data_IF_909643537322
#
_entry.id   IF_909643537322
#
_cell.length_a   1.000
_cell.length_b   1.000
_cell.length_c   1.000
_cell.angle_alpha   90.00
_cell.angle_beta   90.00
_cell.angle_gamma   90.00
#
_symmetry.space_group_name_H-M   'P 1'
#
loop_
_entity.id
_entity.type
_entity.pdbx_description
1 polymer ?
#
# COMPACT_ATOMS: atom_id res chain seq x y z
N UNK A 1 12.49 -18.90 18.58
CA UNK A 1 12.62 -17.21 19.37
C UNK A 1 14.38 -16.47 18.77
N UNK A 2 14.48 -15.29 18.34
CA UNK A 2 15.23 -14.79 18.36
C UNK A 2 15.81 -14.44 19.48
N UNK A 3 17.62 -14.70 19.67
CA UNK A 3 18.11 -14.42 21.15
C UNK A 3 18.36 -13.30 20.92
N UNK A 4 18.17 -12.68 22.23
CA UNK A 4 18.33 -10.96 22.65
C UNK A 4 19.83 -10.73 22.60
N UNK A 5 20.96 -10.20 21.80
CA UNK A 5 21.85 -9.79 21.86
C UNK A 5 22.14 -9.18 22.99
N UNK A 6 23.22 -9.40 23.80
CA UNK A 6 23.22 -8.60 24.93
C UNK A 6 23.64 -6.73 24.87
N UNK A 7 22.69 -5.91 24.96
CA UNK A 7 22.89 -4.89 25.00
C UNK A 7 24.38 -4.12 25.76
N UNK A 8 25.11 -3.48 24.98
CA UNK A 8 26.00 -2.83 25.78
C UNK A 8 25.82 -1.66 26.88
N UNK A 9 26.27 -1.19 27.49
CA UNK A 9 26.19 -0.37 28.93
C UNK A 9 25.14 1.54 28.46
N UNK A 10 26.19 1.60 26.97
CA UNK A 10 26.52 2.77 26.13
C UNK A 10 25.02 2.66 24.86
N UNK A 11 24.52 1.60 24.77
CA UNK A 11 23.61 0.54 23.39
C UNK A 11 22.17 1.54 23.80
N UNK A 12 22.38 2.43 23.78
CA UNK A 12 20.27 3.13 23.65
C UNK A 12 19.48 2.74 22.73
N UNK A 13 19.82 1.95 21.63
CA UNK A 13 18.93 1.00 20.37
C UNK A 13 18.85 -0.16 20.30
N UNK A 14 17.40 -1.10 20.85
CA UNK A 14 17.45 -2.30 20.66
C UNK A 14 17.39 -2.95 19.62
N UNK A 15 17.83 -2.37 18.49
CA UNK A 15 17.83 -3.30 17.11
C UNK A 15 18.33 -2.26 16.46
N UNK A 16 19.46 -2.74 15.23
CA UNK A 16 19.76 -1.40 14.01
C UNK A 16 19.61 -2.07 13.17
N UNK A 17 19.34 -1.77 11.66
CA UNK A 17 19.03 -2.32 11.04
C UNK A 17 20.33 -1.12 9.51
N UNK A 18 20.66 -2.58 9.01
CA UNK A 18 21.69 -1.34 8.03
C UNK A 18 21.19 -2.21 6.30
N UNK A 19 21.78 -1.15 5.45
CA UNK A 19 21.05 -1.50 4.23
C UNK A 19 21.12 -0.68 3.23
N UNK A 20 21.28 -0.25 1.85
CA UNK A 20 20.63 0.98 1.07
C UNK A 20 19.50 1.07 1.41
N UNK A 21 19.20 2.73 1.29
CA UNK A 21 17.73 3.24 1.77
C UNK A 21 17.08 3.74 0.39
N UNK A 22 17.09 2.29 -0.32
CA UNK A 22 16.70 2.21 -1.00
C UNK A 22 15.33 1.07 -1.32
N UNK A 23 13.84 1.19 -2.10
CA UNK A 23 13.55 -0.02 -2.33
C UNK A 23 13.33 -0.32 -3.71
N UNK A 24 12.73 -1.23 -4.14
CA UNK A 24 12.20 -1.03 -5.99
C UNK A 24 10.88 -0.33 -5.83
N UNK A 25 10.53 0.43 -7.03
CA UNK A 25 9.35 1.25 -6.71
C UNK A 25 8.42 0.89 -7.97
N UNK A 26 8.52 0.33 -8.72
CA UNK A 26 7.67 0.10 -9.84
C UNK A 26 6.05 -0.36 -9.43
N UNK A 27 6.01 -0.95 -8.41
CA UNK A 27 4.74 -1.22 -7.45
C UNK A 27 4.77 -0.66 -6.42
N UNK A 28 3.92 0.43 -5.83
CA UNK A 28 3.94 0.93 -4.41
C UNK A 28 2.45 1.05 -3.52
N UNK A 29 2.83 0.72 -2.41
CA UNK A 29 1.28 0.86 -1.41
C UNK A 29 1.19 2.09 -1.30
N UNK A 30 -0.50 2.64 -1.52
CA UNK A 30 -0.93 3.92 -0.97
C UNK A 30 -0.17 4.66 0.16
N UNK A 31 0.03 3.81 1.06
CA UNK A 31 0.96 4.07 2.41
C UNK A 31 2.51 4.85 1.69
N UNK A 32 3.38 4.20 0.84
CA UNK A 32 4.42 4.65 0.16
C UNK A 32 4.35 6.21 -0.35
N UNK A 33 3.16 5.67 -1.72
CA UNK A 33 3.23 7.19 -1.95
C UNK A 33 2.12 8.52 -2.07
N UNK A 34 1.53 8.28 -0.43
CA UNK A 34 1.55 9.21 0.39
C UNK A 34 1.69 10.66 0.34
N UNK A 35 1.42 11.62 -0.23
CA UNK A 35 2.52 12.65 -0.40
C UNK A 35 3.17 12.65 -1.97
N UNK A 36 3.22 11.82 -2.60
CA UNK A 36 3.51 12.41 -3.68
C UNK A 36 2.78 12.70 -4.69
N UNK A 37 3.30 13.30 -6.06
CA UNK A 37 2.55 13.26 -7.77
C UNK A 37 2.75 12.99 -8.51
N UNK A 38 2.00 11.95 -9.22
CA UNK A 38 3.11 11.05 -10.08
C UNK A 38 1.79 11.40 -11.56
N UNK A 39 2.78 11.54 -12.72
CA UNK A 39 2.40 12.07 -14.09
C UNK A 39 1.27 11.00 -14.39
N UNK A 40 1.70 9.62 -14.13
CA UNK A 40 0.34 8.23 -14.70
C UNK A 40 0.73 7.77 -13.43
N UNK A 41 -0.50 6.22 -13.43
CA UNK A 41 -0.38 5.52 -12.08
C UNK A 41 -1.54 4.49 -12.81
N UNK A 42 -1.02 3.23 -12.68
CA UNK A 42 -2.12 1.68 -12.42
C UNK A 42 -2.12 1.94 -11.02
N UNK A 43 -3.84 1.81 -10.96
CA UNK A 43 -4.55 1.72 -9.33
C UNK A 43 -5.28 -0.21 -9.27
N UNK A 44 -5.30 -0.57 -8.50
CA UNK A 44 -6.01 -1.57 -8.41
C UNK A 44 -6.89 -1.46 -6.65
N UNK A 45 -7.99 -0.74 -6.82
CA UNK A 45 -9.14 -0.66 -6.10
C UNK A 45 -9.63 -1.35 -5.08
N UNK A 46 -8.95 -2.58 -5.03
CA UNK A 46 -9.63 -3.36 -4.10
C UNK A 46 -8.90 -3.20 -2.86
N UNK A 47 -9.60 -3.81 -1.48
CA UNK A 47 -8.76 -3.80 -0.18
C UNK A 47 -7.78 -5.29 -0.30
N UNK A 48 -6.85 -5.23 0.73
CA UNK A 48 -5.91 -6.07 1.27
C UNK A 48 -6.00 -7.19 1.58
N UNK A 49 -7.46 -7.84 1.57
CA UNK A 49 -7.81 -8.90 2.42
C UNK A 49 -8.60 -9.55 1.47
N UNK A 50 -8.77 -11.00 1.66
CA UNK A 50 -10.03 -11.80 1.04
C UNK A 50 -11.05 -12.00 1.80
N UNK A 51 -12.24 -11.95 1.36
CA UNK A 51 -13.31 -12.14 1.90
C UNK A 51 -14.03 -13.33 1.16
N UNK A 52 -14.95 -13.92 2.05
CA UNK A 52 -15.99 -15.20 1.49
C UNK A 52 -17.47 -14.56 1.33
N UNK A 53 -17.72 -14.54 0.23
CA UNK A 53 -19.48 -13.81 0.11
C UNK A 53 -19.82 -14.89 -1.00
N UNK A 54 -20.81 -15.49 -0.77
CA UNK A 54 -21.88 -16.46 -1.35
C UNK A 54 -20.69 -18.18 -1.47
N UNK A 55 -20.04 -18.52 -0.49
CA UNK A 55 -19.11 -19.07 -1.09
C UNK A 55 -17.72 -18.96 -1.62
N UNK A 56 -18.16 -17.93 -2.83
CA UNK A 56 -16.86 -16.99 -3.41
C UNK A 56 -15.73 -16.47 -2.98
N UNK A 57 -14.46 -16.60 -3.18
CA UNK A 57 -13.38 -15.63 -2.55
C UNK A 57 -13.30 -14.66 -3.28
N UNK A 58 -13.37 -13.43 -2.86
CA UNK A 58 -13.52 -11.91 -3.27
C UNK A 58 -12.37 -11.10 -2.41
N UNK A 59 -11.83 -10.12 -3.26
CA UNK A 59 -11.29 -9.27 -2.66
C UNK A 59 -12.01 -7.65 -1.80
N UNK A 60 -11.97 -8.12 -0.42
CA UNK A 60 -12.11 -6.86 0.15
C UNK A 60 -12.73 -6.03 -0.27
N UNK A 61 -13.87 -4.42 -0.03
CA UNK A 61 -13.66 -3.10 -0.85
C UNK A 61 -12.29 -2.77 0.07
N UNK A 62 -12.05 -1.45 -1.08
CA UNK A 62 -10.90 -0.72 -0.49
C UNK A 62 -11.53 0.31 0.35
N UNK A 63 -10.73 0.66 1.63
CA UNK A 63 -10.99 1.52 2.56
C UNK A 63 -11.00 3.18 2.09
N UNK A 64 -12.28 4.14 2.25
CA UNK A 64 -12.17 5.35 1.59
C UNK A 64 -10.68 6.33 2.10
N UNK A 65 -9.78 6.50 2.89
CA UNK A 65 -8.73 7.04 3.18
C UNK A 65 -8.00 6.14 1.38
N UNK A 66 -7.86 5.04 1.24
CA UNK A 66 -6.72 4.32 0.86
C UNK A 66 -7.11 4.96 -0.62
N UNK A 67 -8.90 4.69 -0.92
CA UNK A 67 -9.34 5.37 -2.53
C UNK A 67 -9.00 6.73 -2.61
N UNK A 68 -8.85 7.79 -1.73
CA UNK A 68 -8.83 8.96 -1.97
C UNK A 68 -7.38 9.22 -2.12
N UNK A 69 -6.66 8.53 -1.42
CA UNK A 69 -4.91 8.58 -1.81
C UNK A 69 -4.78 8.17 -2.75
N UNK A 70 -5.09 6.76 -3.69
CA UNK A 70 -4.53 6.13 -4.59
C UNK A 70 -4.89 7.39 -6.39
N UNK A 71 -6.21 7.62 -5.83
CA UNK A 71 -6.75 8.82 -7.17
C UNK A 71 -6.47 10.06 -6.96
N UNK A 72 -5.90 10.43 -5.72
CA UNK A 72 -5.39 12.07 -5.53
C UNK A 72 -4.14 11.81 -5.95
N UNK A 73 -3.35 10.77 -6.53
CA UNK A 73 -1.25 10.56 -6.73
C UNK A 73 -1.29 10.96 -8.31
N UNK A 74 -2.63 11.49 -9.06
CA UNK A 74 -2.63 11.50 -10.67
C UNK A 74 -3.61 12.87 -10.44
N UNK A 75 -2.92 14.00 -11.28
CA UNK A 75 -3.66 15.27 -11.42
C UNK A 75 -4.64 15.05 -12.40
N UNK A 76 -4.50 13.77 -13.21
CA UNK A 76 -5.57 13.71 -13.98
C UNK A 76 -5.89 12.15 -14.36
N UNK A 77 -7.45 12.30 -14.99
CA UNK A 77 -8.18 10.59 -15.01
C UNK A 77 -7.72 10.27 -16.22
N UNK A 78 -6.74 11.01 -17.14
CA UNK A 78 -6.11 10.22 -18.28
C UNK A 78 -5.31 9.61 -17.88
N UNK A 79 -4.42 10.17 -16.81
CA UNK A 79 -2.97 9.61 -16.47
C UNK A 79 -3.12 7.81 -15.56
N UNK A 80 -4.74 8.10 -15.41
CA UNK A 80 -4.84 6.87 -14.31
C UNK A 80 -5.42 5.68 -15.12
N UNK A 81 -4.39 4.58 -14.72
CA UNK A 81 -5.07 3.14 -15.53
C UNK A 81 -5.70 1.94 -14.49
N UNK A 82 -6.96 1.57 -14.11
CA UNK A 82 -7.24 1.03 -13.41
C UNK A 82 -6.93 -0.83 -14.02
N UNK A 83 -6.41 -1.33 -13.05
CA UNK A 83 -5.80 -2.65 -13.15
C UNK A 83 -6.99 -3.85 -13.51
N UNK A 84 -7.81 -3.68 -12.38
CA UNK A 84 -9.27 -4.16 -12.44
C UNK A 84 -10.61 -3.15 -12.90
N UNK A 85 -11.59 -3.44 -13.67
CA UNK A 85 -13.58 -2.77 -13.50
C UNK A 85 -12.97 -2.46 -11.81
N UNK A 86 -13.85 -1.77 -11.66
CA UNK A 86 -14.49 -1.19 -10.42
C UNK A 86 -15.53 -1.44 -9.88
N UNK A 87 -15.99 -2.31 -9.03
CA UNK A 87 -17.11 -2.32 -7.90
C UNK A 87 -17.86 -1.62 -7.46
N UNK A 88 -18.87 -1.82 -7.75
CA UNK A 88 -20.19 -0.97 -6.79
C UNK A 88 -19.68 -0.37 -4.98
N UNK A 89 -19.30 -1.76 -4.39
CA UNK A 89 -18.40 -1.71 -3.11
C UNK A 89 -17.06 -1.18 -2.94
N UNK A 90 -16.35 -1.02 -3.91
CA UNK A 90 -15.72 -0.16 -3.84
C UNK A 90 -15.26 1.10 -3.84
N UNK A 91 -16.58 1.52 -4.14
CA UNK A 91 -16.73 2.96 -4.28
C UNK A 91 -17.58 3.36 -3.04
N UNK A 92 -17.44 4.10 -2.29
CA UNK A 92 -18.11 4.35 -0.78
C UNK A 92 -19.56 4.90 -0.98
#
# INVERSE_FOLDING_TARGET
KIECQRKRPWQQTDVSRRGLPCAAAFACTDYKVQSRTLGRVALELRGTRTMNIDGQSVPSPCDPYSLYVQLSRCRSLDGIMLLSKVRERDMV
#
